data_IF_442846210793
#
_entry.id   IF_442846210793
#
_cell.length_a   1.000
_cell.length_b   1.000
_cell.length_c   1.000
_cell.angle_alpha   90.00
_cell.angle_beta   90.00
_cell.angle_gamma   90.00
#
_symmetry.space_group_name_H-M   'P 1'
#
loop_
_entity.id
_entity.type
_entity.pdbx_description
1 polymer ?
#
# COMPACT_ATOMS: atom_id res chain seq x y z
N UNK A 1 12.62 -26.82 -26.89
CA UNK A 1 12.07 -25.53 -26.27
C UNK A 1 12.16 -26.20 -24.66
N UNK A 2 12.90 -27.00 -23.88
CA UNK A 2 12.75 -27.33 -22.46
C UNK A 2 13.40 -26.20 -22.07
N UNK A 3 14.75 -25.56 -22.40
CA UNK A 3 15.91 -24.88 -21.96
C UNK A 3 15.28 -23.74 -21.50
N UNK A 4 14.56 -23.27 -22.14
CA UNK A 4 13.89 -21.77 -22.05
C UNK A 4 13.06 -21.91 -20.88
N UNK A 5 12.09 -22.84 -20.68
CA UNK A 5 11.08 -23.11 -19.21
C UNK A 5 12.03 -22.50 -18.52
N UNK A 6 12.81 -23.35 -17.50
CA UNK A 6 13.52 -23.59 -16.78
C UNK A 6 14.58 -22.67 -16.02
N UNK A 7 14.47 -21.89 -17.41
CA UNK A 7 15.52 -20.03 -17.44
C UNK A 7 14.16 -19.09 -16.53
N UNK A 8 13.26 -19.18 -17.18
CA UNK A 8 12.19 -18.13 -16.45
C UNK A 8 12.16 -18.67 -14.85
N UNK A 9 12.21 -19.72 -14.77
CA UNK A 9 11.69 -19.97 -13.17
C UNK A 9 12.74 -19.51 -12.28
N UNK A 10 14.22 -19.98 -12.86
CA UNK A 10 15.19 -19.46 -11.93
C UNK A 10 14.82 -17.97 -11.95
N UNK A 11 14.90 -17.00 -12.79
CA UNK A 11 14.50 -15.76 -13.09
C UNK A 11 13.39 -15.44 -11.73
N UNK A 12 12.36 -15.98 -12.27
CA UNK A 12 11.34 -15.80 -10.86
C UNK A 12 11.88 -16.18 -9.62
N UNK A 13 12.36 -17.05 -8.96
CA UNK A 13 13.20 -17.27 -7.81
C UNK A 13 14.56 -16.50 -7.65
N UNK A 14 14.53 -15.86 -8.22
CA UNK A 14 15.67 -14.63 -7.77
C UNK A 14 14.80 -13.61 -7.15
N UNK A 15 14.22 -13.10 -8.52
CA UNK A 15 13.08 -12.25 -8.01
C UNK A 15 12.48 -12.11 -6.33
N UNK A 16 11.67 -13.03 -6.48
CA UNK A 16 11.24 -13.71 -4.76
C UNK A 16 12.93 -13.42 -3.94
N UNK A 17 13.29 -14.24 -3.85
CA UNK A 17 14.96 -13.80 -3.10
C UNK A 17 15.06 -12.74 -2.72
N UNK A 18 15.63 -12.11 -3.95
CA UNK A 18 16.20 -10.79 -3.54
C UNK A 18 14.92 -9.93 -2.80
N UNK A 19 13.71 -9.64 -2.87
CA UNK A 19 12.85 -9.27 -2.51
C UNK A 19 12.48 -9.20 -1.11
N UNK A 20 12.82 -10.89 -0.49
CA UNK A 20 12.90 -11.16 0.43
C UNK A 20 13.89 -10.74 1.72
N UNK A 21 14.91 -10.80 1.06
CA UNK A 21 16.59 -9.91 1.20
C UNK A 21 16.10 -8.61 0.97
N UNK A 22 15.22 -7.78 0.93
CA UNK A 22 15.12 -6.69 1.25
C UNK A 22 14.31 -5.86 1.89
N UNK A 23 12.95 -6.79 2.18
CA UNK A 23 12.07 -6.62 3.37
C UNK A 23 12.66 -6.52 4.48
N UNK A 24 13.20 -8.19 4.27
CA UNK A 24 14.06 -8.65 5.77
C UNK A 24 15.65 -7.56 6.09
N UNK A 25 16.12 -7.09 5.20
CA UNK A 25 16.69 -5.41 5.76
C UNK A 25 16.42 -4.05 6.34
N UNK A 26 15.50 -4.34 5.03
CA UNK A 26 14.09 -3.12 5.85
C UNK A 26 13.83 -2.99 7.08
N UNK A 27 13.77 -3.91 7.13
CA UNK A 27 12.69 -4.44 9.12
C UNK A 27 14.15 -4.01 9.77
N UNK A 28 15.14 -4.38 9.54
CA UNK A 28 16.41 -4.84 10.57
C UNK A 28 17.13 -3.02 10.95
N UNK A 29 16.50 -2.21 9.31
CA UNK A 29 17.21 -0.89 9.30
C UNK A 29 17.14 0.00 10.93
N UNK A 30 16.03 0.02 11.15
CA UNK A 30 15.60 0.69 11.88
C UNK A 30 14.25 1.95 11.41
N UNK A 31 14.19 1.99 10.45
CA UNK A 31 13.97 3.36 9.22
C UNK A 31 12.22 2.80 9.69
N UNK A 32 12.10 1.45 9.92
CA UNK A 32 10.45 1.27 10.18
C UNK A 32 10.02 1.49 11.87
N UNK A 33 10.99 1.71 12.47
CA UNK A 33 10.77 1.74 13.94
C UNK A 33 11.23 3.57 14.43
N UNK A 34 11.55 4.31 13.64
CA UNK A 34 11.86 5.62 13.74
C UNK A 34 10.34 6.17 13.19
N UNK A 35 10.48 5.63 11.86
CA UNK A 35 9.18 6.55 11.40
C UNK A 35 7.71 6.51 12.05
N UNK A 36 7.83 5.08 12.39
CA UNK A 36 6.38 5.02 13.26
C UNK A 36 6.49 5.22 14.62
N UNK A 37 7.57 5.75 15.31
CA UNK A 37 7.93 6.46 16.72
C UNK A 37 7.64 8.14 16.54
N UNK A 38 8.03 8.37 15.08
CA UNK A 38 8.01 9.58 14.85
C UNK A 38 6.05 9.87 14.80
N UNK A 39 5.97 9.12 14.04
CA UNK A 39 3.91 9.03 13.89
C UNK A 39 3.75 9.34 15.28
N UNK A 40 3.94 8.46 16.10
CA UNK A 40 3.02 8.22 17.19
C UNK A 40 3.42 9.32 17.79
N UNK A 41 4.89 9.87 18.06
CA UNK A 41 4.78 11.10 18.89
C UNK A 41 4.53 12.31 18.37
N UNK A 42 4.39 12.88 17.38
CA UNK A 42 3.28 13.95 16.72
C UNK A 42 2.24 13.70 16.83
N UNK A 43 1.39 12.89 16.71
CA UNK A 43 -0.14 12.14 17.20
C UNK A 43 -0.41 12.58 18.31
N UNK A 44 0.54 11.87 19.49
CA UNK A 44 -0.16 12.28 20.99
C UNK A 44 0.83 13.70 21.58
N UNK A 45 1.59 14.39 21.00
CA UNK A 45 1.37 15.78 21.12
C UNK A 45 0.39 16.46 20.43
N UNK A 46 -0.16 16.49 19.70
CA UNK A 46 -1.18 17.10 18.82
C UNK A 46 -2.77 16.48 20.10
N UNK A 47 -2.64 15.54 20.56
CA UNK A 47 -3.83 14.78 21.14
C UNK A 47 -3.62 15.80 22.50
N UNK A 48 -2.35 15.93 23.38
CA UNK A 48 -2.00 16.70 24.40
C UNK A 48 -2.62 18.34 24.26
N UNK A 49 -2.01 18.88 23.22
CA UNK A 49 -2.32 19.85 22.58
C UNK A 49 -4.02 19.99 22.96
N UNK A 50 -4.67 19.57 21.80
CA UNK A 50 -6.27 19.42 22.09
C UNK A 50 -6.91 19.51 23.24
N UNK A 51 -6.20 18.21 24.05
CA UNK A 51 -7.18 18.11 25.52
C UNK A 51 -6.86 19.19 26.42
N UNK A 52 -5.79 19.53 26.22
CA UNK A 52 -4.99 20.95 26.94
C UNK A 52 -6.25 22.17 26.54
N UNK A 53 -6.31 22.52 25.37
CA UNK A 53 -6.90 23.56 24.96
C UNK A 53 -9.09 23.32 25.31
N UNK A 54 -8.72 22.46 24.98
CA UNK A 54 -10.33 21.87 25.42
C UNK A 54 -10.53 22.39 27.00
N UNK A 55 -9.51 21.89 28.14
CA UNK A 55 -9.37 21.95 29.48
C UNK A 55 -9.58 23.66 29.69
N UNK A 56 -9.03 24.19 29.06
CA UNK A 56 -8.42 26.13 29.11
C UNK A 56 -10.08 26.72 28.43
N UNK A 57 -11.26 25.97 28.02
CA UNK A 57 -11.96 26.79 27.18
C UNK A 57 -12.09 27.22 26.29
N UNK A 58 -10.81 27.20 25.22
CA UNK A 58 -10.77 27.64 23.85
C UNK A 58 -11.74 26.83 23.17
N UNK A 59 -11.76 28.03 21.92
CA UNK A 59 -12.25 27.89 20.67
C UNK A 59 -11.46 26.50 20.03
N UNK A 60 -11.82 25.25 19.90
CA UNK A 60 -11.05 24.35 19.08
C UNK A 60 -12.12 23.69 17.42
N UNK A 61 -10.90 23.80 16.54
CA UNK A 61 -11.46 23.28 15.20
C UNK A 61 -10.25 22.03 15.70
N UNK A 62 -10.90 20.63 15.02
CA UNK A 62 -10.27 19.52 14.75
C UNK A 62 -8.76 20.14 13.60
N UNK A 63 -8.87 20.79 12.56
CA UNK A 63 -8.29 21.22 11.69
C UNK A 63 -7.15 21.48 12.38
N UNK A 64 -6.97 22.19 13.16
CA UNK A 64 -5.39 23.27 13.48
C UNK A 64 -5.06 21.58 14.50
N UNK A 65 -5.32 20.85 15.07
CA UNK A 65 -4.17 19.38 15.15
C UNK A 65 -4.07 18.34 14.36
N UNK A 66 -4.87 18.14 13.28
CA UNK A 66 -4.76 17.60 11.96
C UNK A 66 -4.12 18.22 11.04
N UNK A 67 -2.58 17.46 10.79
CA UNK A 67 -1.67 17.76 9.60
C UNK A 67 -2.79 17.30 8.07
N UNK A 68 -3.33 17.82 8.51
CA UNK A 68 -4.10 17.90 6.74
C UNK A 68 -3.43 18.46 5.75
N UNK A 69 -2.61 18.40 5.31
CA UNK A 69 -2.04 18.56 3.65
C UNK A 69 -2.42 17.55 2.87
N UNK A 70 -3.31 17.73 1.68
CA UNK A 70 -3.45 16.93 1.30
C UNK A 70 -2.64 16.89 0.83
N UNK A 71 -1.40 16.15 0.59
CA UNK A 71 -0.37 15.95 -0.50
C UNK A 71 -0.81 15.23 -1.62
N UNK A 72 -0.08 15.26 -3.16
CA UNK A 72 -0.86 14.81 -4.23
C UNK A 72 0.36 13.51 -4.06
N UNK A 73 0.16 12.40 -3.95
CA UNK A 73 1.40 11.36 -3.99
C UNK A 73 1.46 10.93 -5.41
N UNK A 74 0.77 11.17 -6.45
CA UNK A 74 0.88 11.11 -7.76
C UNK A 74 2.21 11.27 -8.49
N UNK A 75 3.37 10.33 -8.22
CA UNK A 75 4.68 10.77 -8.85
C UNK A 75 4.28 9.46 -10.02
N UNK A 76 5.57 9.40 -10.82
CA UNK A 76 5.63 8.52 -11.83
C UNK A 76 5.39 6.95 -11.56
N UNK A 77 6.10 6.89 -10.09
CA UNK A 77 5.94 5.04 -9.66
C UNK A 77 4.47 5.16 -8.92
N UNK A 78 3.52 6.18 -8.58
CA UNK A 78 2.71 5.89 -8.10
C UNK A 78 1.58 5.67 -9.40
N UNK A 79 1.81 6.10 -10.85
CA UNK A 79 0.87 6.54 -11.63
C UNK A 79 1.04 5.16 -12.32
N UNK A 80 2.38 4.43 -12.42
CA UNK A 80 2.65 3.09 -13.25
C UNK A 80 2.23 1.59 -11.85
N UNK A 81 2.29 2.20 -10.87
CA UNK A 81 1.64 1.13 -10.27
C UNK A 81 -0.52 0.94 -9.96
N UNK A 82 -0.87 2.50 -10.39
CA UNK A 82 -2.00 2.53 -10.54
C UNK A 82 -2.62 1.80 -11.85
N UNK A 83 -1.87 2.18 -13.15
CA UNK A 83 -1.44 1.57 -14.71
C UNK A 83 -2.11 -0.40 -14.66
N UNK A 84 -0.81 -0.96 -13.65
CA UNK A 84 -0.77 -2.14 -13.18
C UNK A 84 -1.76 -2.75 -12.59
N UNK A 85 -2.55 -1.85 -11.60
CA UNK A 85 -3.50 -2.69 -10.93
C UNK A 85 -4.55 -2.52 -11.35
N UNK A 86 -4.77 -1.44 -12.49
CA UNK A 86 -5.84 -1.22 -13.48
C UNK A 86 -5.98 -2.51 -14.42
N UNK A 87 -4.89 -2.97 -14.61
CA UNK A 87 -4.89 -3.84 -15.65
C UNK A 87 -4.85 -5.33 -14.96
N UNK A 88 -4.64 -5.73 -13.64
CA UNK A 88 -4.92 -6.31 -13.23
C UNK A 88 -6.63 -6.67 -12.33
N UNK A 89 -7.38 -5.46 -12.78
CA UNK A 89 -8.87 -5.71 -12.03
C UNK A 89 -9.53 -6.04 -13.46
N UNK A 90 -8.62 -5.19 -14.74
CA UNK A 90 -9.24 -5.49 -16.27
C UNK A 90 -9.44 -7.26 -16.21
N UNK A 91 -8.07 -7.88 -15.92
CA UNK A 91 -8.29 -9.30 -16.45
C UNK A 91 -9.16 -10.01 -15.32
N UNK A 92 -8.91 -9.95 -14.13
CA UNK A 92 -10.15 -10.25 -13.18
C UNK A 92 -11.54 -10.01 -13.49
N UNK A 93 -12.01 -8.86 -13.90
CA UNK A 93 -13.23 -8.86 -13.94
C UNK A 93 -13.60 -9.35 -15.50
N UNK A 94 -12.61 -9.58 -16.49
CA UNK A 94 -12.75 -10.11 -17.91
C UNK A 94 -13.20 -11.93 -17.41
N UNK A 95 -11.93 -12.35 -16.31
CA UNK A 95 -12.08 -13.83 -15.80
C UNK A 95 -13.35 -14.63 -15.87
N UNK A 96 -14.30 -13.46 -14.29
CA UNK A 96 -15.06 -13.51 -13.70
C UNK A 96 -16.60 -13.74 -14.56
N UNK A 97 -16.45 -12.66 -15.76
CA UNK A 97 -17.24 -12.61 -16.71
C UNK A 97 -17.41 -13.60 -17.48
N UNK A 98 -16.19 -14.50 -18.02
CA UNK A 98 -16.42 -15.51 -18.39
C UNK A 98 -16.61 -17.09 -17.57
N UNK A 99 -16.30 -17.44 -16.38
CA UNK A 99 -16.61 -17.95 -16.03
C UNK A 99 -17.79 -18.17 -15.38
N UNK A 100 -18.73 -16.59 -14.97
CA UNK A 100 -20.18 -16.51 -14.94
C UNK A 100 -20.97 -16.83 -16.48
N UNK A 101 -20.59 -16.46 -17.47
CA UNK A 101 -20.93 -17.27 -18.64
C UNK A 101 -20.92 -18.41 -18.89
N UNK A 102 -19.85 -19.14 -18.30
CA UNK A 102 -19.33 -20.84 -18.68
C UNK A 102 -20.25 -21.57 -17.71
N UNK A 103 -20.63 -21.09 -16.70
CA UNK A 103 -21.35 -21.53 -15.38
C UNK A 103 -22.80 -21.36 -15.72
N UNK A 104 -23.60 -20.37 -16.53
CA UNK A 104 -24.70 -20.19 -16.85
C UNK A 104 -24.61 -21.36 -18.13
N UNK A 105 -23.58 -21.20 -19.25
CA UNK A 105 -24.28 -22.26 -19.95
C UNK A 105 -24.39 -24.13 -19.68
N UNK A 106 -23.82 -24.25 -18.48
CA UNK A 106 -23.92 -25.49 -17.56
C UNK A 106 -25.31 -25.48 -17.29
N UNK A 107 -26.34 -24.39 -16.94
CA UNK A 107 -27.27 -24.97 -16.34
C UNK A 107 -28.56 -24.26 -17.62
N UNK A 108 -27.94 -23.95 -18.57
CA UNK A 108 -29.41 -23.83 -19.65
C UNK A 108 -29.01 -24.33 -20.47
#
# INVERSE_FOLDING_TARGET
>A
MENKKHKNLKIIFYIILFSFIFVYASGKSGYYESTIKKNTLITSEAIKEFEKDVSEGKAVDIKDYINAEVSDYRNKYSRLGYSVSKTIDSVLNEGVKHFSNFLKSLFT
#
